data_IF_699738830115
#
_entry.id   IF_699738830115
#
_cell.length_a   1.000
_cell.length_b   1.000
_cell.length_c   1.000
_cell.angle_alpha   90.00
_cell.angle_beta   90.00
_cell.angle_gamma   90.00
#
_symmetry.space_group_name_H-M   'P 1'
#
loop_
_entity.id
_entity.type
_entity.pdbx_description
1 polymer ?
#
# COMPACT_ATOMS: atom_id res chain seq x y z
N UNK A 1 -9.21 25.31 16.36
CA UNK A 1 -9.34 23.60 16.12
C UNK A 1 -7.44 23.51 15.79
N UNK A 2 -7.61 22.96 17.06
CA UNK A 2 -5.95 22.16 17.68
C UNK A 2 -6.01 21.50 16.32
N UNK A 3 -5.15 21.99 15.69
CA UNK A 3 -4.38 20.76 14.69
C UNK A 3 -3.63 19.71 15.82
N UNK A 4 -4.13 18.23 16.24
CA UNK A 4 -3.76 17.87 17.31
C UNK A 4 -2.36 16.83 15.88
N UNK A 5 -0.96 16.97 16.56
CA UNK A 5 0.04 16.31 15.55
C UNK A 5 -0.48 14.81 15.64
N UNK A 6 -1.49 14.48 14.72
CA UNK A 6 -1.22 13.08 14.54
C UNK A 6 0.21 12.08 15.10
N UNK A 7 0.26 11.28 16.19
CA UNK A 7 1.86 10.76 16.11
C UNK A 7 2.44 10.48 14.85
N UNK A 8 3.30 10.44 13.96
CA UNK A 8 3.77 9.92 13.38
C UNK A 8 4.17 8.49 13.70
N UNK A 9 4.58 8.50 14.34
CA UNK A 9 4.77 6.78 15.02
C UNK A 9 4.24 5.73 14.86
N UNK A 10 2.60 6.34 15.28
CA UNK A 10 1.16 5.65 15.35
C UNK A 10 1.13 5.05 13.88
N UNK A 11 1.21 6.22 12.87
CA UNK A 11 1.34 6.05 11.46
C UNK A 11 1.98 4.93 10.81
N UNK A 12 3.36 5.20 11.07
CA UNK A 12 4.34 4.11 10.27
C UNK A 12 3.84 3.07 10.76
N UNK A 13 3.44 2.44 12.18
CA UNK A 13 3.31 1.19 12.62
C UNK A 13 2.00 0.85 11.91
N UNK A 14 0.71 1.34 12.08
CA UNK A 14 -0.45 1.28 11.31
C UNK A 14 -0.08 0.81 9.97
N UNK A 15 0.50 1.81 9.08
CA UNK A 15 0.63 1.58 7.59
C UNK A 15 1.42 -0.05 7.67
N UNK A 16 2.24 -0.37 8.67
CA UNK A 16 3.26 -1.52 8.31
C UNK A 16 2.29 -2.68 8.61
N UNK A 17 1.12 -2.38 9.96
CA UNK A 17 0.32 -3.86 9.97
C UNK A 17 -1.23 -3.62 8.99
N UNK A 18 -1.26 -2.49 8.11
CA UNK A 18 -2.21 -2.35 7.19
C UNK A 18 -1.53 -3.53 5.59
N UNK A 19 -0.10 -2.81 5.55
CA UNK A 19 0.87 -3.50 4.44
C UNK A 19 0.90 -4.94 4.82
N UNK A 20 1.20 -5.75 5.72
CA UNK A 20 1.18 -6.95 6.14
C UNK A 20 -0.41 -7.64 5.57
N UNK A 21 -1.50 -6.89 6.19
CA UNK A 21 -2.54 -7.14 6.20
C UNK A 21 -2.94 -7.49 4.84
N UNK A 22 -2.77 -6.36 3.82
CA UNK A 22 -3.47 -6.08 2.43
C UNK A 22 -2.30 -7.13 1.40
N UNK A 23 -1.20 -7.34 2.02
CA UNK A 23 -0.22 -8.47 1.28
C UNK A 23 -0.66 -9.80 1.62
N UNK A 24 -1.69 -10.02 2.74
CA UNK A 24 -1.63 -11.75 2.89
C UNK A 24 -3.07 -11.61 1.88
N UNK A 25 -3.99 -10.46 2.16
CA UNK A 25 -5.59 -10.21 1.18
C UNK A 25 -5.02 -10.55 -0.47
N UNK A 26 -3.99 -10.00 -1.01
CA UNK A 26 -3.00 -9.86 -2.26
C UNK A 26 -2.66 -11.52 -2.51
N UNK A 27 -2.02 -11.73 -1.75
CA UNK A 27 -1.60 -13.68 -1.88
C UNK A 27 -2.88 -14.32 -2.35
N UNK A 28 -4.33 -14.08 -1.07
CA UNK A 28 -5.19 -14.91 -1.54
C UNK A 28 -6.48 -14.20 -2.66
N UNK A 29 -6.06 -13.18 -3.51
CA UNK A 29 -6.84 -12.63 -4.36
C UNK A 29 -6.47 -11.62 -5.05
N UNK A 30 -6.05 -12.22 -6.36
CA UNK A 30 -5.56 -11.55 -7.63
C UNK A 30 -6.39 -10.21 -7.89
N UNK A 31 -7.72 -10.24 -7.83
CA UNK A 31 -8.50 -8.65 -8.03
C UNK A 31 -7.96 -8.23 -7.19
N UNK A 32 -7.29 -7.67 -5.99
CA UNK A 32 -7.02 -7.14 -5.10
C UNK A 32 -5.50 -6.62 -5.46
N UNK A 33 -4.30 -7.47 -5.73
CA UNK A 33 -3.22 -7.55 -6.99
C UNK A 33 -3.49 -6.99 -7.96
N UNK A 34 -4.70 -6.79 -8.89
CA UNK A 34 -4.81 -6.08 -9.87
C UNK A 34 -5.14 -3.96 -9.24
N UNK A 35 -5.61 -4.30 -8.37
CA UNK A 35 -6.29 -2.66 -7.88
C UNK A 35 -4.88 -1.90 -7.46
N UNK A 36 -4.07 -2.71 -6.56
CA UNK A 36 -2.96 -2.62 -6.12
C UNK A 36 -2.27 -1.72 -7.41
N UNK A 37 -1.86 -2.60 -8.63
CA UNK A 37 -1.31 -2.92 -9.39
C UNK A 37 -1.59 -0.84 -10.27
N UNK A 38 -3.25 -1.26 -10.48
CA UNK A 38 -3.79 0.33 -10.59
C UNK A 38 -3.25 1.23 -10.40
N UNK A 39 -3.37 0.99 -8.76
CA UNK A 39 -2.93 2.12 -8.36
C UNK A 39 -1.31 2.60 -8.27
N UNK A 40 -0.89 2.34 -9.07
CA UNK A 40 0.89 1.88 -9.51
C UNK A 40 1.83 1.51 -8.26
N UNK A 41 1.21 0.71 -7.61
CA UNK A 41 2.09 -0.58 -6.61
C UNK A 41 2.57 -1.48 -7.31
N UNK A 42 4.08 -1.89 -7.54
CA UNK A 42 4.57 -2.95 -8.20
C UNK A 42 4.17 -4.22 -7.41
N UNK A 43 3.30 -5.31 -7.11
CA UNK A 43 2.84 -6.19 -6.68
C UNK A 43 2.47 -7.47 -7.14
N UNK A 44 2.70 -7.36 -8.95
CA UNK A 44 2.26 -8.32 -9.88
C UNK A 44 3.42 -9.49 -9.37
N UNK A 45 2.90 -10.74 -9.37
CA UNK A 45 3.78 -11.57 -9.26
C UNK A 45 4.96 -11.73 -8.46
N UNK A 46 4.63 -11.34 -7.33
CA UNK A 46 5.29 -11.13 -5.51
C UNK A 46 4.37 -12.05 -4.51
N UNK A 47 5.97 -12.61 -3.66
CA UNK A 47 5.36 -12.78 -2.86
C UNK A 47 4.22 -12.24 -2.31
N UNK A 48 3.62 -12.48 -0.29
CA UNK A 48 3.39 -11.57 0.26
C UNK A 48 4.07 -11.00 0.75
N UNK A 49 5.21 -11.30 1.53
CA UNK A 49 6.25 -10.73 1.85
C UNK A 49 6.72 -9.15 0.93
N UNK A 50 7.02 -9.41 -0.26
CA UNK A 50 7.53 -8.61 -0.97
C UNK A 50 6.11 -7.38 -1.16
N UNK A 51 5.03 -7.98 -1.22
CA UNK A 51 3.86 -7.00 -1.61
C UNK A 51 3.78 -6.43 -0.10
N UNK A 52 4.02 -6.81 1.17
CA UNK A 52 3.90 -5.98 2.23
C UNK A 52 4.70 -4.75 1.99
N UNK A 53 6.49 -5.43 1.70
CA UNK A 53 7.13 -4.36 1.59
C UNK A 53 7.10 -2.69 0.86
N UNK A 54 6.48 -3.71 -0.57
CA UNK A 54 5.96 -2.21 -1.57
C UNK A 54 4.93 -1.44 -0.94
N UNK A 55 4.01 -1.80 -0.26
CA UNK A 55 2.95 -1.36 0.29
C UNK A 55 2.99 -0.18 1.70
N UNK A 56 4.34 -0.67 2.54
CA UNK A 56 4.92 0.17 3.56
C UNK A 56 5.62 1.66 2.87
N UNK A 57 5.82 1.59 1.44
CA UNK A 57 6.28 2.61 0.93
C UNK A 57 5.41 2.98 0.27
N UNK A 58 4.92 4.63 -0.30
CA UNK A 58 4.61 5.49 -1.49
C UNK A 58 4.58 4.70 -2.85
N UNK A 59 3.77 4.37 -3.32
CA UNK A 59 3.52 3.92 -4.49
C UNK A 59 4.69 4.24 -5.81
N UNK A 60 5.21 3.81 -6.17
CA UNK A 60 6.36 3.89 -7.14
C UNK A 60 5.91 4.66 -8.59
N UNK A 61 4.88 4.66 -8.96
CA UNK A 61 4.42 5.29 -10.06
C UNK A 61 3.39 6.33 -9.76
N UNK A 62 3.10 7.32 -9.81
CA UNK A 62 2.31 8.15 -9.45
C UNK A 62 0.78 7.54 -10.34
N UNK A 63 0.14 6.82 -9.45
CA UNK A 63 -0.95 7.00 -10.22
C UNK A 63 -1.74 7.91 -11.39
N UNK A 64 -1.62 6.54 -12.11
CA UNK A 64 -2.32 7.67 -13.66
C UNK A 64 -2.52 9.18 -13.16
N UNK A 65 -1.98 10.20 -13.52
CA UNK A 65 -2.42 11.38 -13.69
C UNK A 65 -3.96 11.27 -13.70
N UNK A 66 -5.01 11.77 -13.35
CA UNK A 66 -6.45 12.30 -14.25
C UNK A 66 -5.68 13.14 -15.42
N UNK A 67 -5.20 13.76 -16.08
CA UNK A 67 -4.39 14.65 -16.74
C UNK A 67 -6.10 15.39 -17.12
N UNK A 68 -5.80 16.92 -17.85
CA UNK A 68 -5.07 17.80 -16.87
C UNK A 68 -6.54 18.82 -16.69
#
# INVERSE_FOLDING_TARGET
MSTEAVPTDDLGKANDVLAEWAARSAADSDALVERLAGMGYDVRGKSEEEIAEVLKHPPAKPGADPAP
#
